data_IF_022911919315
#
_entry.id   IF_022911919315
#
_cell.length_a   1.000
_cell.length_b   1.000
_cell.length_c   1.000
_cell.angle_alpha   90.00
_cell.angle_beta   90.00
_cell.angle_gamma   90.00
#
_symmetry.space_group_name_H-M   'P 1'
#
loop_
_entity.id
_entity.type
_entity.pdbx_description
1 polymer ?
#
# COMPACT_ATOMS: atom_id res chain seq x y z
N UNK A 1 -0.55 -18.63 -3.15
CA UNK A 1 0.05 -17.43 -1.50
C UNK A 1 1.37 -16.90 -2.41
N UNK A 2 1.71 -15.64 -2.50
CA UNK A 2 2.63 -15.26 -2.39
C UNK A 2 3.72 -14.51 -1.35
N UNK A 3 3.21 -14.46 0.01
CA UNK A 3 3.90 -14.17 1.00
C UNK A 3 3.11 -14.96 2.01
N UNK A 4 3.78 -15.29 3.01
CA UNK A 4 3.61 -15.81 4.32
C UNK A 4 4.68 -15.49 5.58
N UNK A 5 4.20 -14.78 6.54
CA UNK A 5 4.80 -14.33 7.89
C UNK A 5 4.45 -15.52 8.87
N UNK A 6 4.93 -16.13 9.13
CA UNK A 6 4.50 -16.89 10.38
C UNK A 6 5.18 -16.40 11.75
N UNK A 7 5.02 -16.63 12.72
CA UNK A 7 5.62 -16.33 14.02
C UNK A 7 6.49 -15.12 14.18
N UNK A 8 6.34 -13.78 13.39
CA UNK A 8 7.47 -13.29 13.30
C UNK A 8 7.61 -12.18 14.49
N UNK A 9 9.03 -11.86 15.23
CA UNK A 9 9.43 -11.27 15.91
C UNK A 9 10.46 -10.37 15.46
N UNK A 10 10.35 -8.95 15.88
CA UNK A 10 11.60 -8.26 15.21
C UNK A 10 11.94 -7.08 16.19
N UNK A 11 12.78 -6.64 16.38
CA UNK A 11 13.21 -5.77 18.19
C UNK A 11 14.81 -5.28 17.38
N UNK A 12 15.00 -4.12 18.10
CA UNK A 12 15.94 -2.84 17.78
C UNK A 12 16.21 -2.82 19.22
N UNK A 13 17.71 -3.46 19.12
CA UNK A 13 18.49 -3.65 20.13
C UNK A 13 17.40 -4.39 21.78
N UNK A 14 16.87 -3.43 22.49
CA UNK A 14 16.01 -4.47 23.79
C UNK A 14 14.70 -3.85 23.19
N UNK A 15 14.25 -2.84 22.42
CA UNK A 15 12.87 -2.98 22.02
C UNK A 15 12.17 -3.54 21.12
N UNK A 16 11.08 -4.55 21.53
CA UNK A 16 10.28 -4.94 20.61
C UNK A 16 9.48 -4.25 20.00
N UNK A 17 9.55 -4.34 18.83
CA UNK A 17 8.91 -3.35 17.72
C UNK A 17 7.38 -4.49 17.42
N UNK A 18 7.68 -5.67 17.07
CA UNK A 18 6.63 -6.60 16.59
C UNK A 18 6.88 -8.15 17.14
N UNK A 19 5.60 -8.61 17.69
CA UNK A 19 5.72 -9.74 18.25
C UNK A 19 4.06 -10.43 17.89
N UNK A 20 5.29 -11.89 17.56
CA UNK A 20 4.43 -12.92 17.25
C UNK A 20 3.47 -12.95 15.88
N UNK A 21 3.67 -11.94 14.79
CA UNK A 21 3.53 -11.90 13.42
C UNK A 21 3.13 -12.91 12.83
N UNK A 22 1.45 -13.23 12.21
CA UNK A 22 1.08 -14.01 11.40
C UNK A 22 0.06 -13.49 10.20
N UNK A 23 0.43 -13.51 9.40
CA UNK A 23 -0.26 -13.17 7.75
C UNK A 23 0.12 -13.63 6.78
N UNK A 24 -0.79 -13.47 5.72
CA UNK A 24 -0.45 -13.80 4.45
C UNK A 24 -0.70 -12.94 3.10
N UNK A 25 -0.23 -13.04 2.15
CA UNK A 25 -0.65 -12.54 0.79
C UNK A 25 -0.96 -13.16 -0.24
N UNK A 26 -2.10 -13.39 -0.83
CA UNK A 26 -2.27 -14.02 -2.32
C UNK A 26 -2.26 -13.13 -3.46
N UNK A 27 -1.90 -13.81 -4.93
CA UNK A 27 -2.03 -12.76 -5.46
C UNK A 27 -3.10 -12.31 -5.87
N UNK A 28 -3.19 -11.17 -6.72
CA UNK A 28 -4.53 -10.41 -7.01
C UNK A 28 -5.27 -9.38 -5.73
N UNK A 29 -4.87 -9.84 -4.25
CA UNK A 29 -5.35 -9.73 -3.25
C UNK A 29 -5.08 -8.61 -2.81
N UNK A 30 -5.70 -7.61 -2.11
CA UNK A 30 -5.79 -6.02 -1.79
C UNK A 30 -5.64 -6.15 -0.18
N UNK A 31 -4.13 -6.22 0.33
CA UNK A 31 -4.52 -6.31 1.78
C UNK A 31 -4.00 -4.90 2.04
N UNK A 32 -4.63 -4.42 3.56
CA UNK A 32 -4.56 -2.64 4.22
C UNK A 32 -3.78 -3.16 5.27
N UNK A 33 -2.84 -2.87 5.84
CA UNK A 33 -2.55 -2.54 7.47
C UNK A 33 -2.85 -0.95 7.72
N UNK A 34 -3.71 -1.46 8.88
CA UNK A 34 -4.23 0.29 9.31
C UNK A 34 -3.46 0.04 11.43
N UNK A 35 -3.51 0.89 11.43
CA UNK A 35 -2.73 1.05 12.89
C UNK A 35 -1.92 2.22 13.72
N UNK A 36 -1.72 2.79 14.84
CA UNK A 36 -1.64 4.02 15.42
C UNK A 36 0.13 4.17 14.33
N UNK A 37 0.57 5.39 15.01
CA UNK A 37 1.69 5.97 14.35
C UNK A 37 2.89 4.94 15.27
N UNK A 38 3.26 4.40 15.15
CA UNK A 38 5.08 3.45 15.87
C UNK A 38 3.98 1.95 16.26
N UNK A 39 2.70 1.72 15.28
CA UNK A 39 2.22 0.17 15.63
C UNK A 39 3.32 -0.86 14.96
N UNK A 40 4.43 0.07 14.36
CA UNK A 40 5.07 -1.10 13.74
C UNK A 40 4.87 -1.26 12.09
N UNK A 41 3.83 -1.04 11.32
CA UNK A 41 3.35 -0.97 10.16
C UNK A 41 4.90 -1.26 9.00
N UNK A 42 5.74 0.38 9.39
CA UNK A 42 6.62 0.44 8.41
C UNK A 42 7.86 -0.63 8.52
N UNK A 43 8.01 -1.34 10.15
CA UNK A 43 9.12 -1.76 10.09
C UNK A 43 8.44 -3.42 9.49
N UNK A 44 6.91 -4.11 9.45
CA UNK A 44 6.76 -5.07 9.27
C UNK A 44 7.53 -5.16 7.70
N UNK A 45 6.93 -3.91 6.64
CA UNK A 45 6.93 -3.57 5.32
C UNK A 45 9.25 -4.39 5.32
N UNK A 46 9.62 -3.38 6.28
CA UNK A 46 11.57 -3.14 6.10
C UNK A 46 11.99 -4.83 6.37
N UNK A 47 10.28 -5.68 7.61
CA UNK A 47 11.13 -7.30 7.52
C UNK A 47 10.74 -7.91 6.44
N UNK A 48 9.47 -7.43 5.31
CA UNK A 48 9.18 -8.63 4.70
C UNK A 48 10.15 -8.53 3.43
N UNK A 49 10.79 -6.76 3.14
CA UNK A 49 11.98 -6.78 2.51
C UNK A 49 13.76 -7.03 2.81
N UNK A 50 13.27 -7.70 3.20
CA UNK A 50 15.02 -7.69 3.99
C UNK A 50 15.86 -6.88 5.05
N UNK A 51 14.85 -5.97 4.94
CA UNK A 51 16.04 -4.50 5.60
C UNK A 51 15.63 -4.09 6.98
N UNK A 52 14.66 -5.18 8.14
CA UNK A 52 14.95 -5.38 8.77
C UNK A 52 15.28 -6.43 9.87
N UNK A 53 16.03 -6.23 10.95
CA UNK A 53 16.47 -7.19 12.16
C UNK A 53 15.18 -8.45 12.67
N UNK A 54 15.26 -9.72 11.57
CA UNK A 54 14.45 -10.61 12.43
C UNK A 54 14.82 -11.19 13.59
N UNK A 55 14.07 -11.27 14.93
CA UNK A 55 14.43 -11.96 16.15
C UNK A 55 13.98 -13.35 16.45
N UNK A 56 13.05 -13.77 15.58
CA UNK A 56 12.41 -15.24 15.18
C UNK A 56 10.97 -15.18 14.55
N UNK A 57 10.91 -16.15 14.27
CA UNK A 57 9.86 -16.68 13.03
C UNK A 57 10.13 -16.49 11.64
N UNK A 58 9.22 -16.21 10.66
CA UNK A 58 10.06 -16.68 9.67
C UNK A 58 8.89 -16.07 8.48
N UNK A 59 9.45 -15.59 7.10
CA UNK A 59 8.93 -14.96 5.92
C UNK A 59 8.73 -16.01 4.78
N UNK A 60 8.05 -16.46 4.63
CA UNK A 60 7.94 -17.49 3.52
C UNK A 60 7.63 -16.40 2.45
N UNK A 61 8.29 -16.68 1.11
CA UNK A 61 8.10 -16.06 -0.21
C UNK A 61 7.78 -17.14 -1.22
N UNK A 62 7.19 -16.86 -2.24
CA UNK A 62 6.67 -17.56 -3.37
C UNK A 62 8.77 -17.32 -4.23
N UNK A 63 8.71 -18.65 -4.92
CA UNK A 63 10.18 -18.56 -5.95
C UNK A 63 10.06 -17.63 -6.64
N UNK A 64 10.78 -16.75 -6.64
CA UNK A 64 11.50 -15.60 -7.85
C UNK A 64 9.76 -14.57 -7.61
N UNK A 65 9.55 -14.41 -6.70
CA UNK A 65 8.81 -13.53 -6.10
C UNK A 65 9.26 -11.87 -6.33
N UNK A 66 8.58 -11.29 -7.18
CA UNK A 66 9.45 -9.65 -7.36
C UNK A 66 8.60 -8.93 -6.73
N UNK A 67 9.03 -8.17 -6.05
CA UNK A 67 8.56 -7.27 -5.31
C UNK A 67 8.75 -5.92 -5.80
N UNK A 68 7.64 -5.15 -5.81
CA UNK A 68 7.96 -3.20 -5.67
C UNK A 68 7.68 -2.76 -4.70
N UNK A 69 8.40 -1.85 -4.53
CA UNK A 69 8.31 -0.84 -3.24
C UNK A 69 8.21 0.31 -3.43
N UNK A 70 7.22 0.90 -2.75
CA UNK A 70 7.17 2.30 -2.66
C UNK A 70 7.53 3.05 -0.97
N UNK A 71 8.31 3.54 -0.80
CA UNK A 71 8.46 4.16 0.44
C UNK A 71 7.88 5.19 0.75
N UNK A 72 7.46 5.50 1.87
CA UNK A 72 6.79 6.61 3.00
C UNK A 72 7.20 7.71 2.69
N UNK A 73 8.91 8.01 2.80
CA UNK A 73 9.68 8.75 2.29
C UNK A 73 10.97 8.45 1.88
N UNK A 74 11.30 9.40 0.12
CA UNK A 74 12.59 8.53 -0.33
C UNK A 74 13.37 10.28 0.36
N UNK A 75 14.55 9.60 0.87
CA UNK A 75 15.51 10.18 1.40
C UNK A 75 16.91 10.00 0.80
N UNK A 76 16.95 11.34 -0.53
CA UNK A 76 17.61 11.84 -1.79
C UNK A 76 18.02 13.03 -0.80
N UNK A 77 20.22 12.77 -0.84
CA UNK A 77 20.26 14.41 -0.79
C UNK A 77 20.31 15.59 -1.67
N UNK A 78 20.03 16.73 -1.35
CA UNK A 78 19.31 17.73 -2.00
C UNK A 78 20.36 17.99 -3.34
N UNK A 79 21.93 17.80 -2.53
CA UNK A 79 23.27 18.33 -3.33
C UNK A 79 23.05 16.79 -4.36
N UNK A 80 22.55 15.80 -4.43
CA UNK A 80 22.78 14.68 -5.24
C UNK A 80 21.86 15.41 -6.80
N UNK A 81 22.56 15.41 -8.24
CA UNK A 81 22.30 15.83 -8.83
C UNK A 81 21.14 14.82 -9.94
N UNK A 82 20.25 13.89 -9.08
CA UNK A 82 19.45 13.03 -9.78
C UNK A 82 18.06 13.39 -10.04
N UNK A 83 17.91 13.83 -11.41
CA UNK A 83 16.50 13.15 -12.30
C UNK A 83 15.90 12.57 -12.15
N UNK A 84 14.30 12.53 -12.44
CA UNK A 84 13.82 11.64 -12.18
C UNK A 84 14.26 10.43 -13.43
N UNK A 85 14.26 10.58 -14.38
CA UNK A 85 14.53 9.61 -15.53
C UNK A 85 16.24 8.94 -15.09
N UNK A 86 17.00 9.82 -14.23
CA UNK A 86 18.13 8.83 -13.66
C UNK A 86 17.89 7.66 -12.96
N UNK A 87 16.68 8.51 -12.15
CA UNK A 87 16.56 7.91 -11.14
C UNK A 87 15.51 6.18 -11.14
N UNK A 88 14.78 6.73 -12.38
CA UNK A 88 13.80 5.27 -13.39
C UNK A 88 14.91 4.31 -13.71
N UNK A 89 15.76 5.01 -14.27
CA UNK A 89 17.01 3.92 -14.62
C UNK A 89 17.98 3.09 -14.42
N UNK A 90 18.09 4.03 -12.82
CA UNK A 90 18.95 2.98 -11.69
C UNK A 90 18.28 1.55 -11.56
N UNK A 91 16.88 1.15 -12.31
CA UNK A 91 16.52 -0.08 -11.75
C UNK A 91 17.28 -0.94 -13.12
N UNK A 92 17.85 -2.30 -12.30
CA UNK A 92 18.02 -3.52 -13.18
C UNK A 92 16.94 -4.33 -13.32
N UNK A 93 17.26 -5.34 -14.08
CA UNK A 93 15.47 -6.23 -14.78
C UNK A 93 14.54 -5.34 -15.61
N UNK A 94 14.84 -4.31 -15.73
CA UNK A 94 13.23 -4.27 -16.64
C UNK A 94 12.79 -4.71 -17.78
N UNK A 95 11.75 -5.04 -17.75
CA UNK A 95 10.80 -5.99 -18.85
C UNK A 95 10.04 -4.75 -19.55
N UNK A 96 9.53 -4.81 -20.71
CA UNK A 96 8.48 -4.22 -21.57
C UNK A 96 7.05 -4.03 -21.12
N UNK A 97 6.70 -5.00 -20.31
CA UNK A 97 5.28 -4.86 -19.84
C UNK A 97 5.63 -3.95 -18.22
N UNK A 98 6.56 -3.86 -17.63
CA UNK A 98 6.93 -3.02 -16.79
C UNK A 98 7.16 -1.36 -16.96
N UNK A 99 7.69 -1.25 -18.18
CA UNK A 99 8.02 -0.33 -19.16
C UNK A 99 6.89 0.74 -19.07
N UNK A 100 5.81 -0.54 -19.91
CA UNK A 100 4.50 0.32 -20.31
C UNK A 100 3.60 0.63 -18.93
N UNK A 101 3.79 -0.06 -17.98
CA UNK A 101 2.93 0.37 -17.02
C UNK A 101 3.58 1.50 -16.38
N UNK A 102 4.46 1.55 -15.88
CA UNK A 102 5.33 2.61 -15.67
C UNK A 102 5.31 4.13 -16.25
N UNK A 103 5.32 3.86 -17.90
CA UNK A 103 4.28 5.51 -18.68
C UNK A 103 3.45 5.46 -18.87
N UNK A 104 2.32 4.10 -18.37
CA UNK A 104 1.20 5.01 -18.11
C UNK A 104 0.83 5.74 -16.38
N UNK A 105 1.59 5.12 -15.77
CA UNK A 105 1.62 6.37 -14.48
C UNK A 105 2.41 7.54 -14.11
N UNK A 106 3.53 7.25 -15.50
CA UNK A 106 3.70 8.50 -15.49
C UNK A 106 2.97 9.85 -16.37
N UNK A 107 2.32 9.53 -17.09
CA UNK A 107 1.56 10.16 -18.35
C UNK A 107 2.07 10.74 -18.94
N UNK A 108 1.69 11.84 -19.44
CA UNK A 108 2.69 12.97 -20.50
C UNK A 108 2.93 14.27 -20.15
N UNK A 109 3.35 14.39 -18.94
CA UNK A 109 3.95 15.06 -18.06
C UNK A 109 5.76 15.46 -18.36
N UNK A 110 6.56 16.40 -18.77
CA UNK A 110 7.60 16.53 -19.00
C UNK A 110 8.33 16.58 -17.58
N UNK A 111 8.06 16.20 -16.67
CA UNK A 111 8.91 16.14 -15.36
C UNK A 111 10.14 15.35 -15.31
N UNK A 112 10.16 14.29 -16.05
CA UNK A 112 11.69 13.38 -16.11
C UNK A 112 12.46 13.75 -15.80
N UNK A 113 13.05 14.88 -16.94
CA UNK A 113 14.49 15.71 -16.43
C UNK A 113 14.60 16.70 -14.99
N UNK A 114 13.21 16.49 -14.14
CA UNK A 114 13.63 17.61 -13.33
C UNK A 114 14.09 16.61 -11.82
N UNK A 115 14.95 17.57 -11.48
CA UNK A 115 15.44 17.01 -9.74
C UNK A 115 14.45 15.98 -9.12
N UNK A 116 14.53 14.92 -8.57
CA UNK A 116 13.67 14.39 -7.63
C UNK A 116 13.27 15.47 -6.68
N UNK A 117 14.60 16.14 -5.96
CA UNK A 117 14.61 16.83 -4.90
C UNK A 117 12.92 18.01 -5.02
N UNK A 118 12.96 18.20 -6.65
CA UNK A 118 12.36 19.56 -6.82
C UNK A 118 11.21 19.21 -7.23
N UNK A 119 10.35 17.85 -7.59
CA UNK A 119 9.72 17.39 -8.11
C UNK A 119 8.02 17.45 -6.71
N UNK A 120 6.65 17.75 -7.06
CA UNK A 120 5.71 18.20 -6.27
C UNK A 120 5.44 16.63 -5.72
N UNK A 121 4.67 16.65 -4.41
CA UNK A 121 4.55 15.51 -4.23
C UNK A 121 3.64 14.46 -4.75
N UNK A 122 2.37 14.91 -6.15
CA UNK A 122 2.44 14.03 -6.76
C UNK A 122 3.38 13.60 -7.69
N UNK A 123 4.07 14.36 -8.27
CA UNK A 123 4.73 14.16 -9.07
C UNK A 123 5.70 12.84 -8.84
N UNK A 124 6.16 13.30 -7.68
CA UNK A 124 7.71 12.15 -6.58
C UNK A 124 6.57 10.70 -6.69
N UNK A 125 5.59 10.71 -6.14
CA UNK A 125 4.58 9.24 -5.66
C UNK A 125 4.84 8.72 -7.33
N UNK A 126 4.11 9.15 -8.00
CA UNK A 126 3.94 8.57 -9.58
C UNK A 126 5.24 8.38 -10.17
N UNK A 127 6.44 9.07 -9.79
CA UNK A 127 8.15 8.68 -10.10
C UNK A 127 8.28 7.18 -9.43
N UNK A 128 7.50 7.17 -8.14
CA UNK A 128 7.76 5.83 -7.07
C UNK A 128 7.00 4.58 -7.63
N UNK A 129 6.02 5.03 -7.48
CA UNK A 129 4.99 3.90 -8.26
C UNK A 129 5.82 3.76 -9.68
N UNK A 130 6.15 4.19 -10.87
CA UNK A 130 6.19 4.08 -11.95
C UNK A 130 7.88 3.36 -12.06
N UNK A 131 8.75 3.34 -10.68
CA UNK A 131 9.78 2.58 -10.36
C UNK A 131 9.39 0.93 -9.86
N UNK A 132 9.02 1.39 -9.18
CA UNK A 132 8.08 -0.02 -8.34
C UNK A 132 7.67 -0.81 -9.71
N UNK A 133 6.63 -0.70 -10.39
CA UNK A 133 6.02 -1.21 -11.53
C UNK A 133 7.02 -1.63 -12.81
N UNK A 134 8.84 -0.58 -12.94
CA UNK A 134 9.48 -1.42 -13.90
C UNK A 134 10.17 -2.65 -14.09
N UNK A 135 9.83 -3.30 -12.92
CA UNK A 135 10.35 -4.64 -12.99
C UNK A 135 9.04 -6.01 -12.91
N UNK A 136 7.95 -5.43 -13.59
CA UNK A 136 6.71 -5.96 -13.30
C UNK A 136 6.05 -7.05 -12.17
N UNK A 137 6.18 -6.54 -10.94
CA UNK A 137 6.19 -6.90 -9.97
C UNK A 137 5.01 -7.89 -9.75
N UNK A 138 4.86 -8.93 -8.68
CA UNK A 138 4.03 -9.93 -8.49
C UNK A 138 3.23 -9.40 -7.22
N UNK A 139 3.74 -8.43 -6.53
CA UNK A 139 3.24 -7.85 -5.59
C UNK A 139 3.73 -6.15 -5.41
N UNK A 140 2.67 -4.98 -5.10
CA UNK A 140 2.99 -3.69 -4.86
C UNK A 140 3.22 -3.97 -3.11
N UNK A 141 4.21 -3.17 -2.43
CA UNK A 141 4.24 -3.16 -0.86
C UNK A 141 3.79 -1.55 -1.07
N UNK A 142 3.25 -0.52 -0.69
CA UNK A 142 2.89 0.34 -0.34
C UNK A 142 2.82 1.18 0.97
N UNK A 143 3.71 2.22 1.62
CA UNK A 143 4.12 2.37 2.98
C UNK A 143 3.48 3.76 2.42
N UNK A 144 2.36 4.37 3.52
CA UNK A 144 1.95 5.43 3.30
C UNK A 144 1.91 6.02 2.03
N UNK A 145 1.52 5.58 0.75
CA UNK A 145 1.70 6.09 -0.44
C UNK A 145 0.96 7.35 -1.06
N UNK A 146 0.16 7.84 -0.16
CA UNK A 146 -0.55 9.25 -0.85
C UNK A 146 -0.10 10.53 -0.14
N UNK A 147 0.73 9.83 0.90
CA UNK A 147 1.31 10.96 2.45
C UNK A 147 1.62 11.71 1.34
N UNK A 148 0.90 13.44 1.66
CA UNK A 148 1.17 14.81 1.14
C UNK A 148 0.36 14.58 -0.25
N UNK A 149 -0.38 13.98 -0.82
CA UNK A 149 -1.26 14.44 -1.53
C UNK A 149 -1.93 14.99 -1.04
N UNK A 150 -3.18 15.66 -1.92
CA UNK A 150 -4.63 16.08 -1.74
C UNK A 150 -5.72 15.36 -2.16
N UNK A 151 -6.96 15.04 -1.50
CA UNK A 151 -7.81 14.18 -2.06
C UNK A 151 -8.49 13.84 -3.23
N UNK A 152 -7.84 14.56 -4.30
CA UNK A 152 -7.93 14.06 -5.53
C UNK A 152 -6.92 13.48 -6.19
N UNK A 153 -6.07 13.84 -5.98
CA UNK A 153 -4.51 13.29 -6.22
C UNK A 153 -4.53 11.62 -5.27
N UNK A 154 -5.17 11.94 -4.24
CA UNK A 154 -4.97 10.17 -3.63
C UNK A 154 -6.12 9.18 -4.53
N UNK A 155 -6.92 9.61 -4.64
CA UNK A 155 -8.06 9.42 -5.19
C UNK A 155 -7.64 8.51 -6.73
N UNK A 156 -6.86 9.82 -7.30
CA UNK A 156 -6.85 9.11 -8.85
C UNK A 156 -5.17 7.73 -8.56
N UNK A 157 -4.72 8.94 -7.68
CA UNK A 157 -3.02 7.33 -7.47
C UNK A 157 -3.94 6.14 -6.72
N UNK A 158 -5.07 5.38 -6.08
CA UNK A 158 -5.76 4.42 -6.15
C UNK A 158 -6.60 3.98 -6.94
N UNK A 159 -7.02 4.65 -7.86
CA UNK A 159 -7.53 4.13 -9.17
C UNK A 159 -6.43 3.62 -9.89
N UNK A 160 -5.00 4.11 -10.24
CA UNK A 160 -4.19 3.50 -11.10
C UNK A 160 -3.63 2.17 -10.21
N UNK A 161 -3.37 2.24 -9.12
CA UNK A 161 -3.15 0.72 -8.50
C UNK A 161 -4.15 -0.07 -8.69
N UNK A 162 -5.57 -0.01 -8.56
CA UNK A 162 -6.82 -0.71 -8.81
C UNK A 162 -6.35 -1.29 -10.20
N UNK A 163 -5.97 -0.35 -11.89
CA UNK A 163 -5.87 -0.33 -12.88
C UNK A 163 -4.88 -1.50 -13.04
N UNK A 164 -3.59 -1.08 -12.46
CA UNK A 164 -2.55 -2.05 -12.22
C UNK A 164 -3.07 -3.50 -11.71
N UNK A 165 -3.49 -3.84 -10.84
CA UNK A 165 -4.04 -4.95 -10.34
C UNK A 165 -5.11 -5.47 -11.25
N UNK A 166 -6.12 -5.28 -11.86
CA UNK A 166 -6.78 -5.34 -12.64
C UNK A 166 -6.11 -5.88 -13.86
N UNK A 167 -5.61 -5.43 -14.42
CA UNK A 167 -4.38 -5.70 -15.76
C UNK A 167 -3.18 -6.87 -15.50
N UNK A 168 -2.55 -6.82 -14.18
CA UNK A 168 -1.82 -8.15 -13.96
C UNK A 168 -1.69 -8.94 -13.12
N UNK A 169 -2.86 -9.04 -12.11
CA UNK A 169 -2.85 -10.06 -11.15
C UNK A 169 -2.02 -9.44 -10.00
N UNK A 170 -1.27 -8.53 -9.89
CA UNK A 170 0.07 -8.04 -8.95
C UNK A 170 -1.10 -7.80 -7.38
N UNK A 171 -0.67 -8.59 -6.71
CA UNK A 171 -0.85 -8.32 -4.98
C UNK A 171 -1.18 -6.85 -5.11
N UNK A 172 -1.64 -6.07 -4.11
CA UNK A 172 -1.03 -5.12 -2.84
C UNK A 172 -1.03 -4.91 -1.66
N UNK A 173 0.05 -4.95 -1.26
CA UNK A 173 0.01 -5.20 0.52
C UNK A 173 0.22 -3.47 0.99
N UNK A 174 -0.51 -2.50 1.88
CA UNK A 174 -0.50 -1.34 1.90
C UNK A 174 -0.72 -1.01 2.71
N UNK A 175 -0.39 0.43 3.45
CA UNK A 175 -0.08 0.81 4.74
C UNK A 175 -1.31 2.27 4.78
N UNK A 176 -2.48 2.06 5.21
CA UNK A 176 -3.41 3.47 4.92
C UNK A 176 -3.81 3.79 6.10
N UNK A 177 -4.13 5.00 6.30
CA UNK A 177 -4.85 5.89 7.35
C UNK A 177 -6.02 6.09 6.51
N UNK A 178 -6.23 6.08 5.57
CA UNK A 178 -7.69 6.74 4.37
C UNK A 178 -8.56 5.76 4.71
N UNK A 179 -9.19 5.67 5.51
CA UNK A 179 -10.56 5.14 5.77
C UNK A 179 -11.30 4.85 4.29
N UNK A 180 -11.62 5.61 3.29
CA UNK A 180 -12.00 5.84 2.38
C UNK A 180 -11.76 4.65 1.42
N UNK A 181 -10.53 4.52 1.34
CA UNK A 181 -9.74 3.57 0.56
C UNK A 181 -9.51 2.14 1.56
N UNK A 182 -9.35 2.44 2.47
CA UNK A 182 -9.18 1.04 3.31
C UNK A 182 -10.57 0.58 3.10
N UNK A 183 -12.05 0.72 3.03
CA UNK A 183 -13.14 0.35 2.91
C UNK A 183 -13.92 0.09 1.22
N UNK A 184 -13.18 1.06 0.52
CA UNK A 184 -13.55 0.72 -0.84
C UNK A 184 -12.61 -0.01 -1.83
N UNK A 185 -11.20 -0.01 -1.50
CA UNK A 185 -10.25 -0.87 -2.05
C UNK A 185 -9.84 -1.89 -1.67
N UNK A 186 -9.60 -2.33 -0.41
CA UNK A 186 -9.30 -3.71 0.29
C UNK A 186 -10.15 -4.87 0.56
N UNK A 187 -9.31 -5.99 -0.21
CA UNK A 187 -10.03 -7.39 0.53
C UNK A 187 -10.05 -7.78 1.74
N UNK A 188 -8.73 -7.49 2.90
CA UNK A 188 -8.97 -8.05 4.01
C UNK A 188 -8.56 -6.54 4.52
N UNK A 189 -8.26 -6.30 5.81
CA UNK A 189 -7.55 -5.00 6.60
C UNK A 189 -7.26 -5.92 7.59
N UNK A 190 -5.98 -5.82 7.83
CA UNK A 190 -5.20 -6.04 9.10
C UNK A 190 -5.20 -4.96 10.31
N UNK A 191 -5.27 -4.89 11.68
CA UNK A 191 -4.89 -4.08 12.24
C UNK A 191 -3.82 -4.40 13.24
N UNK A 192 -2.68 -3.58 13.28
CA UNK A 192 -1.16 -3.76 14.03
C UNK A 192 -1.10 -2.65 14.99
N UNK A 193 -1.01 -3.10 16.13
CA UNK A 193 -0.22 -2.24 17.21
C UNK A 193 0.94 -3.37 18.06
N UNK A 194 1.96 -3.75 17.17
CA UNK A 194 2.50 -4.25 17.81
C UNK A 194 2.74 -5.84 17.44
N UNK A 195 1.57 -5.97 17.63
CA UNK A 195 0.76 -7.49 17.02
C UNK A 195 -0.41 -6.86 16.60
N UNK A 196 -0.92 -8.30 15.96
CA UNK A 196 -2.22 -8.31 14.90
C UNK A 196 -3.41 -8.09 15.84
N UNK A 197 -3.81 -6.99 16.07
CA UNK A 197 -5.27 -6.86 16.76
C UNK A 197 -6.52 -7.83 16.55
N UNK A 198 -6.80 -7.62 14.83
CA UNK A 198 -7.63 -7.40 14.26
C UNK A 198 -7.43 -7.99 12.85
N UNK A 199 -8.30 -8.68 11.80
CA UNK A 199 -8.51 -9.07 11.08
C UNK A 199 -9.68 -9.80 10.20
N UNK A 200 -9.54 -8.93 9.13
CA UNK A 200 -11.36 -9.62 8.29
C UNK A 200 -10.85 -8.45 7.02
N UNK A 201 -12.64 -9.13 6.73
CA UNK A 201 -13.27 -8.06 5.88
C UNK A 201 -13.08 -6.45 5.78
N UNK A 202 -13.09 -5.74 5.56
CA UNK A 202 -13.34 -4.19 5.70
C UNK A 202 -14.22 -4.03 6.84
N UNK A 203 -15.36 -4.47 6.10
CA UNK A 203 -16.80 -4.08 7.39
C UNK A 203 -16.98 -4.67 8.66
N UNK A 204 -16.22 -5.93 8.50
CA UNK A 204 -15.87 -7.03 9.81
C UNK A 204 -15.27 -6.17 10.70
N UNK A 205 -13.84 -5.70 10.47
CA UNK A 205 -12.81 -5.36 11.17
C UNK A 205 -13.32 -4.02 11.43
N UNK A 206 -13.75 -2.77 10.77
CA UNK A 206 -14.39 -1.48 11.26
C UNK A 206 -15.67 -1.60 12.24
N UNK A 207 -16.28 -2.76 12.24
CA UNK A 207 -17.80 -3.25 13.37
C UNK A 207 -16.75 -3.55 14.88
N UNK A 208 -15.10 -4.23 14.59
CA UNK A 208 -15.19 -5.02 15.80
C UNK A 208 -14.89 -3.90 17.08
N UNK A 209 -14.52 -4.68 18.25
CA UNK A 209 -14.30 -3.43 19.26
C UNK A 209 -12.76 -2.87 19.07
N UNK A 210 -12.18 -4.19 18.67
CA UNK A 210 -10.52 -3.97 18.35
C UNK A 210 -9.86 -2.63 18.12
N UNK A 211 -10.80 -2.82 16.95
CA UNK A 211 -10.76 -0.95 16.05
C UNK A 211 -10.95 -0.20 16.90
N UNK A 212 -12.09 -0.35 17.21
CA UNK A 212 -12.59 0.90 18.30
C UNK A 212 -11.94 1.48 19.33
N UNK A 213 -11.12 0.19 20.10
CA UNK A 213 -10.31 0.82 21.23
C UNK A 213 -8.48 1.64 20.60
N UNK A 214 -8.31 0.95 18.86
CA UNK A 214 -7.04 1.18 18.51
C UNK A 214 -7.47 2.52 18.07
N UNK A 215 -8.07 3.49 17.44
CA UNK A 215 -8.70 4.50 16.65
C UNK A 215 -9.76 5.26 17.99
N UNK A 216 -10.63 5.20 18.91
CA UNK A 216 -11.29 5.70 19.25
C UNK A 216 -12.77 5.47 18.47
N UNK A 217 -13.87 6.18 19.50
CA UNK A 217 -15.05 5.83 19.06
C UNK A 217 -15.80 7.37 18.15
N UNK A 218 -14.66 7.66 17.84
CA UNK A 218 -15.38 9.15 16.81
C UNK A 218 -15.47 8.35 15.66
N UNK A 219 -15.23 7.32 15.11
CA UNK A 219 -15.34 7.04 13.52
C UNK A 219 -16.26 6.92 13.17
N UNK A 220 -17.46 6.67 14.23
CA UNK A 220 -18.83 5.88 13.72
C UNK A 220 -19.82 7.31 13.00
N UNK A 221 -19.50 8.31 13.17
CA UNK A 221 -20.16 9.50 11.87
C UNK A 221 -19.53 8.70 10.96
N UNK A 222 -18.41 8.60 10.35
CA UNK A 222 -17.28 7.94 9.06
C UNK A 222 -18.36 6.81 8.48
N UNK A 223 -17.98 5.82 9.39
CA UNK A 223 -19.13 4.59 8.72
C UNK A 223 -20.32 4.70 8.02
N UNK A 224 -21.00 5.42 9.28
CA UNK A 224 -22.46 5.66 9.07
C UNK A 224 -22.90 6.30 7.73
N UNK A 225 -22.16 7.26 7.34
CA UNK A 225 -22.12 7.69 5.76
C UNK A 225 -21.57 7.36 4.71
N UNK A 226 -21.09 5.67 4.91
CA UNK A 226 -20.59 5.09 3.51
C UNK A 226 -21.74 4.14 3.57
N UNK A 227 -22.68 3.61 5.18
CA UNK A 227 -23.51 2.69 4.61
C UNK A 227 -25.01 3.53 3.80
N UNK A 228 -25.04 4.56 3.96
CA UNK A 228 -25.97 5.14 2.99
C UNK A 228 -25.78 5.23 1.60
N UNK A 229 -24.37 5.39 0.94
CA UNK A 229 -24.30 5.44 -0.55
C UNK A 229 -24.62 4.24 -0.99
N UNK A 230 -24.47 2.89 -0.38
CA UNK A 230 -24.74 1.49 -1.03
C UNK A 230 -25.92 1.16 -1.36
N UNK A 231 -26.82 1.88 -0.61
CA UNK A 231 -28.30 1.60 -0.55
C UNK A 231 -28.84 2.62 -1.54
N UNK A 232 -28.84 3.46 -1.86
CA UNK A 232 -29.37 4.51 -3.20
C UNK A 232 -28.44 3.92 -4.44
N UNK A 233 -27.49 3.30 -5.04
CA UNK A 233 -27.06 2.55 -6.24
C UNK A 233 -27.97 1.37 -6.45
N UNK A 234 -28.83 0.68 -5.50
CA UNK A 234 -29.47 -0.66 -5.94
C UNK A 234 -30.39 -0.55 -6.27
N UNK A 235 -31.57 0.92 -5.89
CA UNK A 235 -32.86 0.94 -6.43
C UNK A 235 -33.28 1.80 -7.21
N UNK A 236 -31.71 2.28 -8.36
CA UNK A 236 -32.32 2.89 -9.58
C UNK A 236 -31.75 1.45 -10.55
N UNK A 237 -32.09 0.30 -10.69
CA UNK A 237 -31.78 0.14 -11.89
C UNK A 237 -33.16 -1.32 -12.13
N UNK A 238 -34.54 -0.95 -11.20
CA UNK A 238 -35.25 -1.63 -11.36
C UNK A 238 -37.03 -0.75 -11.41
N UNK A 239 -36.86 0.27 -12.69
CA UNK A 239 -37.75 0.99 -13.21
C UNK A 239 -37.15 1.34 -14.62
N UNK A 240 -37.68 0.28 -15.70
CA UNK A 240 -37.40 0.88 -16.90
C UNK A 240 -37.83 -0.69 -17.81
N UNK A 241 -38.70 -1.53 -17.52
CA UNK A 241 -39.61 -2.35 -18.26
C UNK A 241 -41.00 -2.65 -18.07
N UNK A 242 -42.09 -1.56 -18.09
CA UNK A 242 -43.30 -1.52 -18.48
C UNK A 242 -43.70 -0.84 -19.90
#
# INVERSE_FOLDING_TARGET
MLIEVQSLNVQYGNKKVLENINLSVSSGEIVTIVGPNGSGKTTLFKAIIGSAPIASGKIIMSPSLKVGYVPQVLNVDRSLPLTAERFLSLVNNRNDRGLLRAQQILGSENYLSTQISSLSGGQLQRVLLARALLNDPDILLLDEATRGLDQPGSAAFYKKIEEVRESSGCAVLMISHDLHVVMSASNRVICLNGHICCQGEPQSVASSPEYRDLFGSNIDGTFALYQHNHKENKSRINHSNA
#
